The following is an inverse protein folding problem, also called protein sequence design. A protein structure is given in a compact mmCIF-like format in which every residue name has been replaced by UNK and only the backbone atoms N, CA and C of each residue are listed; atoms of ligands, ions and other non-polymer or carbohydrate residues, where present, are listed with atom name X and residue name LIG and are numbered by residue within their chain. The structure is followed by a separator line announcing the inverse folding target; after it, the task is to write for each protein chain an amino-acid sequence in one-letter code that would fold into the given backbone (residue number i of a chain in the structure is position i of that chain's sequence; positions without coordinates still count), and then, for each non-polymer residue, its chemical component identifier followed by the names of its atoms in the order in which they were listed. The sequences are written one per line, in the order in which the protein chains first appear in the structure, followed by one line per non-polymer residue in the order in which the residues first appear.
data_IF_222694567830
#
_entry.id   IF_222694567830
#
_cell.length_a   1.000
_cell.length_b   1.000
_cell.length_c   1.000
_cell.angle_alpha   90.00
_cell.angle_beta   90.00
_cell.angle_gamma   90.00
#
_symmetry.space_group_name_H-M   'P 1'
#
loop_
_entity.id
_entity.type
_entity.pdbx_description
1 polymer ?
#
# COMPACT_ATOMS: atom_id res chain seq x y z
N UNK A 1 21.74 -0.04 19.96
CA UNK A 1 21.06 -1.51 19.73
C UNK A 1 22.32 -2.64 20.58
N UNK A 2 22.19 -3.68 21.57
CA UNK A 2 22.93 -4.70 21.59
C UNK A 2 22.93 -5.49 20.80
N UNK A 3 24.45 -6.04 20.77
CA UNK A 3 25.05 -6.97 20.15
C UNK A 3 23.85 -8.05 19.90
N UNK A 4 23.09 -8.53 20.61
CA UNK A 4 22.24 -9.46 20.27
C UNK A 4 20.66 -8.84 19.01
N UNK A 5 20.18 -7.93 19.64
CA UNK A 5 19.21 -6.89 18.86
C UNK A 5 19.63 -6.71 17.18
N UNK A 6 20.60 -6.29 17.12
CA UNK A 6 21.82 -6.48 15.83
C UNK A 6 21.35 -7.81 14.84
N UNK A 7 22.25 -8.77 15.68
CA UNK A 7 22.01 -10.34 14.96
C UNK A 7 20.68 -10.67 14.66
N UNK A 8 19.49 -10.32 15.58
CA UNK A 8 18.27 -10.78 15.63
C UNK A 8 18.06 -9.99 14.09
N UNK A 9 18.13 -8.33 14.04
CA UNK A 9 17.48 -7.78 12.73
C UNK A 9 18.62 -8.42 11.56
N UNK A 10 19.79 -8.26 11.71
CA UNK A 10 20.52 -8.81 10.66
C UNK A 10 19.59 -10.28 9.97
N UNK A 11 19.31 -11.64 11.00
CA UNK A 11 18.73 -12.71 10.83
C UNK A 11 17.59 -12.31 10.15
N UNK A 12 16.66 -11.57 10.72
CA UNK A 12 15.85 -11.07 10.18
C UNK A 12 15.70 -10.66 8.61
N UNK A 13 16.78 -9.98 8.16
CA UNK A 13 16.84 -9.57 6.63
C UNK A 13 17.64 -10.70 5.97
N UNK A 14 18.10 -11.25 5.90
CA UNK A 14 18.49 -12.11 5.42
C UNK A 14 17.28 -13.14 5.16
N UNK A 15 16.89 -13.95 5.97
CA UNK A 15 15.68 -14.67 6.08
C UNK A 15 14.57 -14.18 5.34
N UNK A 16 14.05 -12.93 4.91
CA UNK A 16 13.39 -11.96 4.55
C UNK A 16 13.73 -12.25 2.66
N UNK A 17 15.09 -11.77 2.60
CA UNK A 17 15.76 -11.92 1.15
C UNK A 17 15.77 -13.49 0.48
N UNK A 18 15.83 -14.66 1.68
CA UNK A 18 15.69 -15.65 0.78
C UNK A 18 14.25 -16.17 1.35
N UNK A 19 13.75 -15.69 1.21
CA UNK A 19 12.06 -15.99 1.67
C UNK A 19 11.68 -15.83 0.23
N UNK A 20 11.74 -14.25 -0.01
CA UNK A 20 11.15 -13.69 -1.41
C UNK A 20 11.67 -14.33 -2.54
N UNK A 21 13.17 -14.77 -2.40
CA UNK A 21 13.86 -15.52 -3.56
C UNK A 21 12.82 -16.93 -3.96
N UNK A 22 12.75 -17.88 -2.46
CA UNK A 22 12.35 -18.78 -2.79
C UNK A 22 10.74 -18.90 -3.65
N UNK A 23 9.68 -17.87 -2.77
CA UNK A 23 8.71 -17.53 -3.69
C UNK A 23 8.72 -16.95 -4.72
N UNK A 24 9.79 -16.67 -5.36
CA UNK A 24 9.81 -16.23 -6.88
C UNK A 24 10.50 -16.78 -7.93
N UNK A 25 11.11 -18.23 -7.25
CA UNK A 25 11.61 -19.06 -7.89
C UNK A 25 10.76 -20.07 -7.77
N UNK A 26 9.04 -20.18 -6.93
CA UNK A 26 8.55 -20.95 -6.98
C UNK A 26 7.10 -20.96 -7.92
N UNK A 27 7.80 -19.85 -8.87
CA UNK A 27 6.62 -19.92 -9.85
C UNK A 27 5.17 -19.00 -9.75
N UNK A 28 4.72 -18.55 -10.59
CA UNK A 28 3.64 -17.57 -10.60
C UNK A 28 2.19 -18.20 -9.91
N UNK A 29 2.54 -19.96 -9.61
CA UNK A 29 1.20 -20.78 -9.15
C UNK A 29 0.74 -20.06 -7.93
N UNK A 30 1.43 -19.48 -7.12
CA UNK A 30 0.90 -19.08 -5.69
C UNK A 30 0.80 -17.60 -5.23
N UNK A 31 0.98 -17.13 -6.55
CA UNK A 31 1.28 -14.99 -6.05
C UNK A 31 0.03 -15.06 -5.65
N UNK A 32 -1.02 -15.54 -6.82
CA UNK A 32 -2.77 -14.82 -6.39
C UNK A 32 -2.49 -14.99 -5.11
N UNK A 33 -2.49 -16.54 -3.99
CA UNK A 33 -2.81 -16.98 -2.81
C UNK A 33 -2.48 -15.96 -1.96
N UNK A 34 -1.01 -15.63 -2.32
CA UNK A 34 -0.31 -14.51 -1.27
C UNK A 34 -0.73 -13.14 -1.53
N UNK A 35 -1.18 -12.31 -2.72
CA UNK A 35 -2.23 -11.41 -3.05
C UNK A 35 -3.41 -11.18 -2.09
N UNK A 36 -3.81 -12.44 -2.13
CA UNK A 36 -5.55 -12.72 -1.58
C UNK A 36 -5.08 -12.96 0.15
N UNK A 37 -4.22 -13.46 0.53
CA UNK A 37 -3.22 -13.56 1.97
C UNK A 37 -3.34 -11.56 2.54
N UNK A 38 -2.81 -11.14 1.78
CA UNK A 38 -2.31 -9.76 1.86
C UNK A 38 -4.02 -8.84 2.20
N UNK A 39 -4.65 -9.35 0.68
CA UNK A 39 -5.72 -8.40 0.33
C UNK A 39 -6.58 -8.52 1.70
N UNK A 40 -6.90 -9.87 2.29
CA UNK A 40 -7.66 -10.44 3.46
C UNK A 40 -7.27 -9.68 4.78
N UNK A 41 -5.92 -9.66 4.67
CA UNK A 41 -5.26 -8.81 6.14
C UNK A 41 -5.39 -6.88 6.08
N UNK A 42 -5.41 -6.64 4.62
CA UNK A 42 -5.71 -5.25 4.64
C UNK A 42 -6.84 -4.41 4.63
N UNK A 43 -8.14 -5.28 3.72
CA UNK A 43 -9.52 -4.94 4.22
C UNK A 43 -10.04 -5.76 5.39
N UNK A 44 -9.58 -6.36 6.10
CA UNK A 44 -10.12 -7.05 7.45
C UNK A 44 -9.03 -6.78 8.51
N UNK A 45 -8.36 -7.39 8.64
CA UNK A 45 -7.29 -6.81 9.69
C UNK A 45 -7.09 -6.06 10.31
N UNK A 46 -5.85 -4.85 9.51
CA UNK A 46 -5.69 -3.72 9.48
C UNK A 46 -6.65 -2.60 9.73
N UNK A 47 -7.77 -2.69 9.61
CA UNK A 47 -8.81 -1.55 9.62
C UNK A 47 -9.02 -2.14 11.22
N UNK A 48 -8.94 -3.17 11.47
CA UNK A 48 -9.87 -4.04 13.36
C UNK A 48 -8.59 -3.70 13.75
N UNK A 49 -7.50 -3.99 13.79
CA UNK A 49 -6.35 -3.84 14.60
C UNK A 49 -6.23 -2.16 14.92
N UNK A 50 -6.37 -1.31 13.50
CA UNK A 50 -6.20 0.05 13.65
C UNK A 50 -7.31 0.71 14.92
N UNK A 51 -8.69 0.25 15.04
CA UNK A 51 -9.68 0.40 15.63
C UNK A 51 -9.54 0.03 16.90
N UNK A 52 -8.75 -1.20 17.46
CA UNK A 52 -8.87 -1.98 18.66
C UNK A 52 -7.47 -1.56 19.50
N UNK A 53 -6.31 -0.94 18.75
CA UNK A 53 -4.81 -0.46 18.97
C UNK A 53 -4.03 -2.07 19.31
N UNK A 54 -4.21 -3.03 18.68
CA UNK A 54 -4.03 -4.29 19.77
C UNK A 54 -2.14 -3.71 19.29
N UNK A 55 -1.90 -4.67 20.30
CA UNK A 55 0.02 -4.00 20.13
C UNK A 55 0.36 -5.83 20.69
N UNK A 56 1.34 -6.16 19.53
CA UNK A 56 2.13 -7.53 19.51
C UNK A 56 3.11 -7.69 20.39
N UNK A 57 2.98 -8.53 21.26
CA UNK A 57 4.48 -8.28 22.37
C UNK A 57 4.89 -9.54 22.14
N UNK A 58 4.79 -10.56 21.22
CA UNK A 58 5.51 -11.83 20.78
C UNK A 58 5.98 -10.83 19.51
N UNK A 59 7.37 -11.68 19.46
CA UNK A 59 8.76 -11.31 18.13
C UNK A 59 8.14 -12.13 17.18
N UNK A 60 7.93 -13.06 17.27
CA UNK A 60 7.47 -13.97 16.21
C UNK A 60 6.06 -13.36 15.30
N UNK A 61 5.18 -13.33 16.25
CA UNK A 61 4.18 -12.69 15.48
C UNK A 61 4.26 -11.23 14.79
N UNK A 62 5.33 -10.48 15.49
CA UNK A 62 5.75 -9.13 14.71
C UNK A 62 6.35 -9.08 13.49
N UNK A 63 7.48 -10.43 13.40
CA UNK A 63 8.11 -10.64 12.33
C UNK A 63 7.00 -11.08 11.11
N UNK A 64 6.21 -11.89 11.28
CA UNK A 64 5.57 -12.63 10.44
C UNK A 64 4.75 -11.68 9.66
N UNK A 65 3.72 -10.26 10.93
CA UNK A 65 3.09 -9.31 10.33
C UNK A 65 4.64 -8.41 9.30
N UNK A 66 5.42 -8.61 9.43
CA UNK A 66 6.40 -7.41 8.40
C UNK A 66 6.04 -9.20 7.36
N UNK A 67 6.32 -9.65 7.06
CA UNK A 67 6.04 -10.50 5.80
C UNK A 67 5.17 -10.28 5.16
N UNK A 68 3.95 -10.14 6.08
CA UNK A 68 2.62 -10.42 5.81
C UNK A 68 2.72 -8.84 4.42
N UNK A 69 3.65 -7.77 5.58
CA UNK A 69 3.34 -6.94 4.45
C UNK A 69 4.60 -6.55 3.57
N UNK A 70 5.31 -6.71 3.67
CA UNK A 70 6.22 -6.56 2.36
C UNK A 70 6.62 -7.32 1.49
N UNK A 71 6.88 -8.95 1.82
CA UNK A 71 6.55 -9.51 1.00
C UNK A 71 5.72 -9.28 -0.46
N UNK A 72 4.40 -9.84 -0.38
CA UNK A 72 3.04 -9.31 -0.93
C UNK A 72 3.34 -7.74 -1.94
N UNK A 73 3.91 -7.15 -1.28
CA UNK A 73 4.74 -5.45 -1.73
C UNK A 73 5.57 -5.85 -2.90
N UNK A 74 6.30 -6.03 -2.29
CA UNK A 74 8.01 -6.73 -3.47
C UNK A 74 7.27 -7.84 -4.28
N UNK A 75 6.82 -8.72 -4.31
CA UNK A 75 6.18 -9.82 -5.21
C UNK A 75 5.21 -8.72 -6.22
N UNK A 76 4.90 -7.81 -5.81
CA UNK A 76 3.43 -7.30 -6.87
C UNK A 76 4.60 -6.08 -7.61
N UNK A 77 5.09 -5.39 -7.29
CA UNK A 77 6.34 -4.83 -7.63
C UNK A 77 6.50 -5.29 -9.20
N UNK A 78 7.45 -6.49 -9.05
CA UNK A 78 7.60 -7.18 -10.37
C UNK A 78 6.83 -7.89 -11.15
N UNK A 79 5.81 -8.06 -10.44
CA UNK A 79 4.55 -9.04 -11.23
C UNK A 79 4.27 -7.65 -12.26
N UNK A 80 3.58 -6.71 -11.70
CA UNK A 80 3.03 -4.96 -11.83
C UNK A 80 3.64 -4.57 -12.68
N UNK A 81 5.44 -4.43 -12.90
CA UNK A 81 6.33 -4.25 -13.60
C UNK A 81 6.16 -4.94 -15.30
N UNK A 82 6.65 -6.45 -14.49
CA UNK A 82 6.42 -7.45 -15.83
C UNK A 82 5.06 -7.12 -16.70
N UNK A 83 3.96 -6.81 -16.28
CA UNK A 83 2.80 -6.67 -17.26
C UNK A 83 2.55 -5.55 -17.71
N UNK A 84 3.13 -4.66 -16.91
CA UNK A 84 3.20 -3.11 -17.43
C UNK A 84 3.93 -1.92 -16.76
N UNK A 85 4.67 -1.38 -16.88
CA UNK A 85 5.88 -0.60 -16.80
C UNK A 85 5.06 0.44 -16.27
N UNK A 86 4.57 0.96 -16.97
CA UNK A 86 3.37 2.49 -17.41
C UNK A 86 2.28 2.24 -16.62
N UNK A 87 1.67 0.92 -16.41
CA UNK A 87 0.53 0.78 -15.42
C UNK A 87 0.87 0.78 -14.06
N UNK A 88 2.27 0.19 -13.30
CA UNK A 88 2.64 0.35 -12.17
C UNK A 88 3.02 1.70 -12.12
N UNK A 89 3.72 2.37 -12.65
CA UNK A 89 3.95 4.20 -12.73
C UNK A 89 2.35 4.66 -12.49
N UNK A 90 1.47 4.46 -13.31
CA UNK A 90 0.16 5.04 -12.80
C UNK A 90 -0.59 4.60 -11.88
N UNK A 91 -0.22 3.49 -11.10
CA UNK A 91 -0.70 2.80 -9.94
C UNK A 91 0.30 3.89 -8.76
N UNK A 92 1.26 3.70 -8.80
CA UNK A 92 2.36 4.00 -8.14
C UNK A 92 1.50 6.08 -8.10
N UNK A 93 1.35 6.57 -9.39
CA UNK A 93 1.06 7.94 -9.14
C UNK A 93 -0.28 8.14 -8.44
N UNK A 94 -1.20 7.64 -8.23
CA UNK A 94 -2.43 7.65 -7.90
C UNK A 94 -2.02 7.99 -5.89
N UNK A 95 -1.27 6.84 -5.42
CA UNK A 95 -0.62 7.20 -4.08
C UNK A 95 0.31 8.28 -3.65
N UNK A 96 1.49 9.36 -5.05
CA UNK A 96 1.68 10.07 -4.79
C UNK A 96 1.30 11.12 -4.73
N UNK A 97 0.03 11.01 -5.85
CA UNK A 97 -0.88 12.10 -5.83
C UNK A 97 -2.14 12.48 -4.79
N UNK A 98 -2.21 11.37 -4.48
CA UNK A 98 -2.89 11.60 -3.24
C UNK A 98 -2.20 12.14 -1.94
N UNK A 99 -1.03 11.51 -1.48
CA UNK A 99 -0.54 11.92 -0.73
C UNK A 99 -0.10 13.28 -0.49
N UNK A 100 0.88 13.95 -1.78
CA UNK A 100 0.88 15.20 -1.95
C UNK A 100 -0.14 16.43 -1.89
N UNK A 101 -1.41 15.89 -2.23
CA UNK A 101 -2.93 16.62 -1.99
C UNK A 101 -2.98 16.90 -1.05
N UNK A 102 -3.38 15.48 0.07
CA UNK A 102 -3.78 15.09 1.34
C UNK A 102 -2.50 16.18 2.60
N UNK A 103 -1.54 16.33 2.31
CA UNK A 103 -0.55 17.02 2.31
C UNK A 103 -0.86 18.62 2.66
N UNK A 104 -0.76 19.26 1.14
CA UNK A 104 -1.42 20.33 0.95
C UNK A 104 -2.67 20.87 1.51
N UNK A 105 -3.45 20.40 1.05
CA UNK A 105 -5.00 20.42 1.59
C UNK A 105 -5.09 20.34 2.87
N UNK A 106 -4.20 18.96 3.75
CA UNK A 106 -4.57 19.45 5.17
C UNK A 106 -3.84 20.03 5.77
N UNK A 107 -2.95 20.90 5.52
CA UNK A 107 -1.78 21.88 5.88
C UNK A 107 -2.63 23.19 6.02
N UNK A 108 -3.68 23.30 4.54
CA UNK A 108 -4.20 24.52 4.35
C UNK A 108 -5.81 24.84 5.00
N UNK A 109 -6.06 23.75 5.42
CA UNK A 109 -7.88 23.74 4.95
C UNK A 109 -8.27 22.80 6.57
N UNK A 110 -7.35 21.64 6.84
CA UNK A 110 -7.71 21.11 7.78
C UNK A 110 -7.63 21.65 9.29
N UNK A 111 -8.96 20.98 9.70
CA UNK A 111 -9.78 21.23 10.99
C UNK A 111 -9.57 19.88 11.48
N UNK A 112 -10.83 18.92 11.32
CA UNK A 112 -11.09 17.83 11.54
C UNK A 112 -9.80 16.53 11.40
N UNK A 113 -9.39 16.66 12.74
CA UNK A 113 -8.27 15.23 12.86
C UNK A 113 -8.98 14.11 12.12
N UNK A 114 -8.47 12.98 11.54
CA UNK A 114 -8.92 11.85 10.92
C UNK A 114 -8.11 10.45 11.87
N UNK A 115 -7.53 10.96 12.40
CA UNK A 115 -6.65 9.59 13.82
C UNK A 115 -5.54 10.27 14.55
N UNK A 116 -6.02 11.25 15.27
CA UNK A 116 -5.65 11.90 16.17
C UNK A 116 -4.65 10.92 17.10
N UNK A 117 -4.75 9.73 17.46
CA UNK A 117 -3.57 9.09 18.23
C UNK A 117 -3.13 8.68 17.90
N UNK A 118 -2.49 8.75 16.22
CA UNK A 118 -1.73 7.74 15.44
C UNK A 118 -0.82 8.41 14.41
N UNK A 119 -1.51 9.41 13.71
CA UNK A 119 -1.09 10.63 13.56
C UNK A 119 -1.50 11.63 13.01
N UNK A 120 -1.34 12.46 13.95
CA UNK A 120 -1.97 14.06 14.52
C UNK A 120 -1.94 15.48 13.57
N UNK A 121 -1.54 14.95 12.02
CA UNK A 121 -1.17 15.67 10.83
C UNK A 121 -2.30 15.25 10.40
N UNK A 122 -2.30 14.01 10.06
CA UNK A 122 -3.97 13.79 8.91
C UNK A 122 -5.48 14.25 9.29
N UNK A 123 -5.87 14.38 8.16
CA UNK A 123 -7.11 15.77 8.73
C UNK A 123 -8.69 15.06 7.41
N UNK A 124 -9.24 14.98 7.41
CA UNK A 124 -10.85 14.77 6.88
C UNK A 124 -10.41 15.78 5.71
N UNK A 125 -10.14 16.76 5.61
CA UNK A 125 -10.02 18.00 4.25
C UNK A 125 -8.86 17.44 3.45
N UNK A 126 -8.00 17.36 4.04
CA UNK A 126 -7.06 16.50 3.43
C UNK A 126 -7.15 15.52 2.86
N UNK A 127 -7.73 14.75 3.40
CA UNK A 127 -8.27 13.59 2.80
C UNK A 127 -9.37 13.54 1.56
N UNK A 128 -10.09 14.62 1.60
CA UNK A 128 -10.92 15.11 0.74
C UNK A 128 -10.19 15.47 -0.34
N UNK A 129 -9.81 16.65 -0.18
CA UNK A 129 -8.46 17.14 -1.57
C UNK A 129 -7.80 16.20 -2.03
N UNK A 130 -7.26 15.36 -1.52
CA UNK A 130 -6.46 13.81 -1.71
C UNK A 130 -8.13 12.81 -2.81
N UNK A 131 -8.91 12.84 -2.52
CA UNK A 131 -10.10 12.39 -3.41
C UNK A 131 -10.20 13.37 -4.63
N UNK A 132 -10.28 14.32 -4.49
CA UNK A 132 -10.82 15.14 -5.87
C UNK A 132 -8.99 15.05 -6.30
N UNK A 133 -7.80 15.30 -6.39
CA UNK A 133 -6.91 15.52 -6.83
C UNK A 133 -6.86 13.83 -7.54
N UNK A 134 -6.94 12.69 -6.82
CA UNK A 134 -6.57 11.44 -7.42
C UNK A 134 -7.97 11.42 -8.49
N UNK A 135 -9.30 11.82 -8.86
CA UNK A 135 -10.26 11.82 -9.37
C UNK A 135 -10.09 12.65 -10.90
N UNK A 136 -9.38 14.30 -10.45
CA UNK A 136 -9.06 14.97 -11.34
C UNK A 136 -8.03 13.89 -12.24
N UNK A 137 -6.39 13.08 -11.69
CA UNK A 137 -5.40 12.18 -12.01
C UNK A 137 -6.50 11.83 -13.01
N UNK A 138 -7.08 11.13 -12.42
CA UNK A 138 -7.39 9.77 -13.49
C UNK A 138 -7.99 10.44 -14.94
N UNK A 139 -9.09 11.56 -14.48
CA UNK A 139 -9.58 12.02 -15.57
C UNK A 139 -8.82 12.52 -16.68
N UNK A 140 -7.44 12.95 -16.60
CA UNK A 140 -6.44 13.94 -17.26
C UNK A 140 -5.84 12.19 -17.73
N UNK A 141 -5.43 10.94 -17.36
CA UNK A 141 -4.59 10.27 -17.80
C UNK A 141 -5.68 9.28 -18.67
N UNK A 142 -7.10 9.18 -18.25
CA UNK A 142 -8.21 8.74 -19.56
C UNK A 142 -8.26 9.40 -20.50
N UNK A 143 -8.48 10.88 -20.38
CA UNK A 143 -8.27 11.87 -21.77
C UNK A 143 -7.11 11.93 -22.25
N UNK A 144 -5.70 11.48 -22.21
CA UNK A 144 -4.68 11.29 -22.74
C UNK A 144 -4.49 10.13 -23.70
N UNK A 145 -5.05 9.53 -22.75
CA UNK A 145 -4.92 7.65 -23.49
C UNK A 145 -6.51 7.87 -24.41
N UNK A 146 -7.85 8.13 -24.21
CA UNK A 146 -8.76 8.31 -25.32
C UNK A 146 -8.34 9.34 -26.63
N UNK A 147 -7.63 10.66 -26.58
CA UNK A 147 -7.10 11.75 -27.26
C UNK A 147 -5.54 10.94 -27.89
N UNK A 148 -5.54 9.23 -27.76
CA UNK A 148 -3.98 8.94 -28.27
C UNK A 148 -5.02 8.02 -29.46
N UNK A 149 -5.80 7.95 -29.23
CA UNK A 149 -6.21 6.69 -30.14
C UNK A 149 -6.16 4.91 -29.77
N UNK A 150 -5.14 4.86 -28.77
CA UNK A 150 -4.84 3.69 -28.54
C UNK A 150 -5.62 3.05 -27.65
N UNK A 151 -6.57 3.62 -27.11
CA UNK A 151 -7.14 2.94 -25.93
C UNK A 151 -8.71 3.09 -26.22
N UNK A 152 -9.64 2.13 -26.32
CA UNK A 152 -11.08 2.43 -26.46
C UNK A 152 -11.35 1.98 -25.12
N UNK A 153 -11.82 3.00 -23.82
CA UNK A 153 -12.65 2.84 -22.79
C UNK A 153 -14.35 2.79 -23.28
N UNK A 154 -14.81 1.52 -22.85
CA UNK A 154 -16.23 1.24 -23.45
C UNK A 154 -17.04 1.66 -21.81
N UNK A 155 -18.04 2.51 -21.71
CA UNK A 155 -18.91 2.96 -20.97
C UNK A 155 -18.85 2.16 -19.64
N UNK A 156 -19.09 0.86 -19.32
CA UNK A 156 -19.16 -0.09 -18.73
C UNK A 156 -18.06 -0.12 -18.00
N UNK A 157 -16.56 0.53 -18.72
CA UNK A 157 -15.41 0.10 -17.58
C UNK A 157 -15.33 1.57 -16.29
N UNK A 158 -16.76 2.28 -17.01
CA UNK A 158 -15.82 3.50 -16.28
C UNK A 158 -16.59 3.49 -14.91
N UNK A 159 -17.35 2.58 -14.35
CA UNK A 159 -17.57 2.32 -12.93
C UNK A 159 -16.80 1.32 -11.98
N UNK A 160 -16.27 0.65 -12.72
CA UNK A 160 -14.94 -0.74 -12.16
C UNK A 160 -13.74 0.17 -11.64
N UNK A 161 -13.26 1.52 -12.90
CA UNK A 161 -12.24 1.73 -12.99
C UNK A 161 -12.43 3.06 -11.80
N UNK A 162 -13.41 3.37 -11.59
CA UNK A 162 -13.37 4.44 -10.53
C UNK A 162 -13.69 3.90 -9.05
N UNK A 163 -14.47 3.27 -9.32
CA UNK A 163 -14.44 1.91 -7.80
C UNK A 163 -12.77 1.60 -7.59
N UNK A 164 -12.21 1.11 -8.37
CA UNK A 164 -10.53 0.61 -8.17
C UNK A 164 -9.96 1.22 -7.95
N UNK A 165 -9.91 2.93 -8.25
CA UNK A 165 -8.65 4.04 -7.88
C UNK A 165 -8.92 4.45 -6.68
N UNK A 166 -10.71 4.58 -6.99
CA UNK A 166 -10.77 4.87 -5.13
C UNK A 166 -10.52 3.56 -3.91
N UNK A 167 -10.51 2.71 -4.13
CA UNK A 167 -10.06 1.54 -3.32
C UNK A 167 -8.40 1.53 -3.18
N UNK A 168 -8.05 1.97 -4.44
CA UNK A 168 -6.34 2.17 -4.03
C UNK A 168 -5.81 3.16 -3.08
N UNK A 169 -6.97 4.40 -3.60
CA UNK A 169 -6.92 5.62 -2.51
C UNK A 169 -6.85 5.50 -1.18
N UNK A 170 -8.29 4.79 -0.68
CA UNK A 170 -8.05 4.89 0.53
C UNK A 170 -7.43 3.31 0.93
N UNK A 171 -6.56 2.51 0.21
CA UNK A 171 -5.71 1.80 0.59
C UNK A 171 -4.45 2.76 1.21
N UNK A 172 -3.79 3.81 0.12
CA UNK A 172 -3.28 4.11 0.46
C UNK A 172 -3.03 5.45 1.75
N UNK A 173 -4.33 5.64 2.36
CA UNK A 173 -4.31 6.38 3.66
C UNK A 173 -4.43 4.97 4.35
N UNK A 174 -5.01 3.61 4.76
CA UNK A 174 -4.79 2.94 5.38
C UNK A 174 -3.44 1.85 6.03
N UNK A 175 -2.34 2.64 4.56
CA UNK A 175 -1.03 1.46 4.86
C UNK A 175 -0.41 3.08 5.67
N UNK A 176 -0.41 4.17 5.55
CA UNK A 176 0.62 5.31 5.98
C UNK A 176 -0.07 5.09 7.85
N UNK A 177 -1.32 5.13 7.67
CA UNK A 177 -1.98 4.94 9.09
C UNK A 177 -1.67 3.63 10.39
N UNK A 178 -1.39 2.88 9.25
CA UNK A 178 -1.15 1.36 9.85
C UNK A 178 0.08 1.47 10.13
N UNK A 179 1.49 2.10 9.26
CA UNK A 179 3.27 2.46 9.61
C UNK A 179 3.08 2.72 10.67
N UNK A 180 2.34 4.20 10.20
CA UNK A 180 2.14 5.63 11.69
C UNK A 180 1.60 4.50 12.77
N UNK A 181 0.78 3.77 13.01
CA UNK A 181 0.64 3.23 14.68
C UNK A 181 1.91 2.22 14.71
N UNK A 182 2.37 1.48 14.32
CA UNK A 182 3.61 0.66 14.13
C UNK A 182 4.61 1.37 14.75
N UNK A 183 4.75 2.28 14.09
CA UNK A 183 6.15 3.53 14.71
C UNK A 183 5.51 3.89 16.01
N UNK A 184 4.55 4.08 16.39
CA UNK A 184 4.16 4.47 17.90
C UNK A 184 4.30 3.49 18.94
N UNK A 185 4.19 2.08 18.53
CA UNK A 185 4.24 0.71 19.21
C UNK A 185 5.35 1.09 19.67
N UNK A 186 6.48 1.25 18.52
CA UNK A 186 7.87 1.08 18.81
C UNK A 186 8.83 2.08 19.65
N UNK A 187 7.86 3.31 20.00
CA UNK A 187 8.11 4.40 20.34
C UNK A 187 9.24 5.16 19.26
N UNK A 188 8.85 5.27 17.81
CA UNK A 188 9.72 6.13 17.07
C UNK A 188 8.93 6.78 16.08
N UNK A 189 9.49 8.01 15.56
CA UNK A 189 8.97 8.60 14.84
C UNK A 189 8.90 8.46 13.17
N UNK A 190 10.13 7.97 12.88
CA UNK A 190 10.95 7.51 11.69
C UNK A 190 11.22 5.76 11.49
N UNK A 191 10.98 5.49 10.86
CA UNK A 191 11.15 4.11 9.96
C UNK A 191 13.00 3.73 10.33
N UNK A 192 13.61 4.67 9.94
CA UNK A 192 14.97 4.82 10.28
C UNK A 192 15.72 6.23 9.46
N UNK A 193 17.05 5.69 9.27
CA UNK A 193 17.80 7.18 8.96
C UNK A 193 18.55 6.99 7.34
N UNK A 194 18.19 5.70 7.10
CA UNK A 194 18.57 4.92 5.67
C UNK A 194 18.39 6.72 4.40
N UNK A 195 18.04 7.60 4.63
CA UNK A 195 17.83 8.51 3.53
C UNK A 195 18.37 9.84 4.43
N UNK A 196 18.73 10.71 4.09
CA UNK A 196 19.61 11.97 4.97
C UNK A 196 17.99 13.19 4.76
N UNK A 197 17.90 13.15 6.04
CA UNK A 197 16.29 14.50 5.74
C UNK A 197 15.27 14.07 5.51
N UNK A 198 15.00 12.93 5.27
CA UNK A 198 13.42 11.85 4.40
C UNK A 198 13.46 10.79 5.11
N UNK A 199 13.94 10.41 6.49
CA UNK A 199 13.33 9.07 7.10
C UNK A 199 14.10 7.46 6.70
N UNK A 200 12.96 6.72 6.79
CA UNK A 200 13.97 5.45 6.43
C UNK A 200 12.55 5.10 5.20
N UNK A 201 13.21 3.91 4.50
CA UNK A 201 12.82 3.47 2.97
C UNK A 201 11.57 2.97 3.40
N UNK A 202 10.80 2.54 4.33
CA UNK A 202 9.24 2.41 4.91
C UNK A 202 8.54 3.51 4.56
N UNK A 203 9.15 4.64 5.24
CA UNK A 203 8.47 5.96 5.36
C UNK A 203 7.66 6.31 3.91
N UNK A 204 8.39 5.50 2.77
CA UNK A 204 8.51 5.90 1.26
C UNK A 204 7.28 5.10 0.51
N UNK A 205 7.04 4.07 1.20
CA UNK A 205 6.56 3.01 0.40
C UNK A 205 5.26 2.29 1.37
N UNK A 206 5.31 2.78 2.74
CA UNK A 206 4.05 2.43 3.33
C UNK A 206 2.56 2.43 2.91
N UNK A 207 2.34 3.68 2.27
CA UNK A 207 0.94 3.55 1.57
C UNK A 207 1.09 2.58 0.02
N UNK A 208 2.00 2.31 -0.25
CA UNK A 208 2.12 1.02 -1.24
C UNK A 208 1.82 -0.06 -1.20
N UNK A 209 2.28 -0.16 0.33
CA UNK A 209 2.06 -2.05 1.35
C UNK A 209 0.61 -2.49 0.48
N UNK A 210 -0.53 -1.68 0.92
CA UNK A 210 -1.69 -2.47 0.80
C UNK A 210 -2.57 -2.20 -1.05
N UNK A 211 -2.09 -1.19 -1.34
CA UNK A 211 -2.01 -0.35 -2.40
C UNK A 211 -1.77 -1.60 -4.50
N UNK A 212 -0.60 -2.52 -3.97
CA UNK A 212 0.10 -2.29 -5.03
C UNK A 212 0.01 -4.34 -4.97
N UNK A 213 -0.29 -4.48 -4.08
CA UNK A 213 -0.52 -6.34 -3.60
C UNK A 213 -2.48 -6.42 -3.99
N UNK A 214 -2.77 -5.69 -3.69
CA UNK A 214 -4.52 -5.78 -4.07
C UNK A 214 -4.99 -5.41 -5.72
N UNK A 215 -4.16 -4.43 -5.88
CA UNK A 215 -4.00 -3.85 -7.43
C UNK A 215 -3.50 -5.51 -8.77
N UNK A 216 -2.07 -5.92 -7.83
CA UNK A 216 -1.69 -7.20 -8.59
C UNK A 216 -3.09 -8.04 -8.64
N UNK A 217 -3.80 -8.76 -7.20
CA UNK A 217 -4.87 -9.68 -7.06
C UNK A 217 -5.76 -9.29 -8.14
N UNK A 218 -5.94 -7.52 -8.38
CA UNK A 218 -7.88 -7.17 -8.93
C UNK A 218 -6.63 -7.22 -10.15
N UNK A 219 -5.90 -7.00 -11.09
CA UNK A 219 -5.52 -6.76 -12.44
C UNK A 219 -5.31 -8.52 -13.12
N UNK A 220 -4.29 -9.31 -12.23
CA UNK A 220 -3.38 -10.31 -12.61
C UNK A 220 -4.21 -11.74 -12.58
N UNK A 221 -4.69 -11.41 -11.84
CA UNK A 221 -5.24 -12.57 -10.80
C UNK A 221 -6.96 -12.65 -10.45
N UNK A 222 -7.89 -11.84 -10.97
CA UNK A 222 -8.88 -11.24 -10.72
C UNK A 222 -10.09 -12.55 -11.43
N UNK A 223 -9.68 -13.94 -11.98
CA UNK A 223 -10.16 -14.77 -12.20
C UNK A 223 -10.21 -15.62 -11.30
N UNK A 224 -9.51 -15.59 -10.42
CA UNK A 224 -9.17 -16.12 -9.38
C UNK A 224 -10.71 -15.96 -8.49
N UNK A 225 -11.11 -14.78 -8.04
CA UNK A 225 -12.11 -14.17 -7.67
C UNK A 225 -13.10 -14.91 -8.28
N UNK A 226 -13.43 -14.62 -9.36
CA UNK A 226 -14.88 -15.08 -10.21
C UNK A 226 -15.09 -16.77 -9.80
N UNK A 227 -13.88 -17.73 -9.92
CA UNK A 227 -13.93 -18.37 -9.65
C UNK A 227 -14.27 -19.37 -8.34
N UNK A 228 -14.04 -18.48 -6.68
CA UNK A 228 -14.13 -18.65 -6.18
C UNK A 228 -15.99 -18.25 -5.54
N UNK A 229 -16.62 -17.28 -6.42
CA UNK A 229 -17.81 -16.91 -5.99
C UNK A 229 -18.98 -17.84 -6.54
N UNK A 230 -18.58 -18.48 -7.52
CA UNK A 230 -19.72 -19.84 -8.29
C UNK A 230 -19.73 -20.86 -7.56
#
# INVERSE_FOLDING_TARGET
LSGYARMAANGYAVGSVALAALIYLWGDAYHGLIYLAATLFWLVVAPIWLAFGWRLQQPVLRALSGWLVLLPLWLSLLDLRAYSALGLLLLMGIVWIADSAAYFTGKRFGRRKLAPQISPGKTWEGAAGAGLAVTIYTLIVLGIAAASGRVQFPAEWLLPLTLFVWLVFYLSILGDLFESWIKRLAGAKDSGHLLPGHGGMLDRIDALTPALPISALLLLHGQLLTQALI
#
